data_IF_069068612483
#
_entry.id   IF_069068612483
#
_cell.length_a   1.000
_cell.length_b   1.000
_cell.length_c   1.000
_cell.angle_alpha   90.00
_cell.angle_beta   90.00
_cell.angle_gamma   90.00
#
_symmetry.space_group_name_H-M   'P 1'
#
loop_
_entity.id
_entity.type
_entity.pdbx_description
1 polymer ?
#
# COMPACT_ATOMS: atom_id res chain seq x y z
N UNK A 1 -14.07 26.67 -5.55
CA UNK A 1 -12.33 25.97 -5.20
C UNK A 1 -11.84 25.32 -5.76
N UNK A 2 -9.97 25.21 -6.09
CA UNK A 2 -9.63 24.15 -6.78
C UNK A 2 -8.57 23.57 -5.71
N UNK A 3 -8.70 21.57 -5.75
CA UNK A 3 -7.71 21.19 -4.87
C UNK A 3 -6.54 20.44 -6.28
N UNK A 4 -5.45 20.41 -6.40
CA UNK A 4 -4.42 19.96 -7.39
C UNK A 4 -3.92 18.57 -6.55
N UNK A 5 -4.11 17.95 -6.94
CA UNK A 5 -3.31 16.80 -6.11
C UNK A 5 -1.90 16.30 -6.73
N UNK A 6 -1.02 16.26 -6.57
CA UNK A 6 0.77 16.03 -6.67
C UNK A 6 1.23 14.85 -6.06
N UNK A 7 1.52 13.86 -7.01
CA UNK A 7 1.65 12.59 -7.16
C UNK A 7 3.18 12.33 -7.05
N UNK A 8 4.14 12.43 -5.99
CA UNK A 8 5.27 11.59 -6.27
C UNK A 8 5.30 10.58 -7.18
N UNK A 9 4.57 9.56 -7.62
CA UNK A 9 4.59 8.51 -8.69
C UNK A 9 3.19 8.49 -9.11
N UNK A 10 2.85 7.90 -10.13
CA UNK A 10 1.59 7.04 -10.28
C UNK A 10 1.21 5.99 -10.73
N UNK A 11 0.94 4.82 -10.44
CA UNK A 11 1.07 3.60 -11.16
C UNK A 11 -0.76 2.63 -10.84
N UNK A 12 -0.79 1.80 -12.05
CA UNK A 12 -2.13 1.17 -12.16
C UNK A 12 -2.87 0.69 -10.96
N UNK A 13 -1.20 0.20 -9.73
CA UNK A 13 -1.52 -1.15 -9.05
C UNK A 13 -0.74 -0.08 -7.56
N UNK A 14 -1.56 0.49 -7.55
CA UNK A 14 -0.68 1.65 -6.04
C UNK A 14 -1.23 2.27 -5.31
N UNK A 15 -1.28 2.02 -4.01
CA UNK A 15 -2.45 2.43 -3.21
C UNK A 15 -2.75 4.17 -3.28
N UNK A 16 -1.52 4.61 -3.78
CA UNK A 16 -1.31 6.28 -3.63
C UNK A 16 -2.11 6.67 -4.60
N UNK A 17 -1.51 6.25 -5.75
CA UNK A 17 -2.70 6.72 -6.81
C UNK A 17 -3.87 6.29 -7.29
N UNK A 18 -4.79 5.33 -6.45
CA UNK A 18 -6.17 5.12 -5.88
C UNK A 18 -6.70 5.86 -4.88
N UNK A 19 -6.05 5.87 -4.29
CA UNK A 19 -6.19 7.42 -2.99
C UNK A 19 -6.84 8.68 -3.58
N UNK A 20 -4.99 9.05 -4.49
CA UNK A 20 -5.48 10.33 -5.13
C UNK A 20 -6.88 10.69 -6.06
N UNK A 21 -7.44 9.21 -6.36
CA UNK A 21 -8.62 9.33 -7.60
C UNK A 21 -9.43 8.98 -6.69
N UNK A 22 -9.84 8.35 -5.69
CA UNK A 22 -10.80 8.23 -4.68
C UNK A 22 -10.74 9.73 -4.00
N UNK A 23 -9.89 10.82 -4.12
CA UNK A 23 -9.95 12.34 -3.38
C UNK A 23 -10.51 13.10 -4.23
N UNK A 24 -10.43 12.67 -5.96
CA UNK A 24 -10.86 13.31 -7.13
C UNK A 24 -12.59 13.37 -7.05
N UNK A 25 -12.95 12.19 -6.94
CA UNK A 25 -13.85 11.58 -6.66
C UNK A 25 -14.66 12.54 -5.87
N UNK A 26 -14.53 12.42 -4.60
CA UNK A 26 -14.69 12.97 -3.60
C UNK A 26 -14.94 14.60 -3.57
N UNK A 27 -13.71 15.50 -3.98
CA UNK A 27 -13.44 16.79 -4.47
C UNK A 27 -14.61 17.04 -5.21
N UNK A 28 -14.72 15.97 -6.11
CA UNK A 28 -16.19 16.42 -6.99
C UNK A 28 -17.29 16.68 -6.79
N UNK A 29 -17.21 15.50 -5.68
CA UNK A 29 -18.92 15.41 -5.62
C UNK A 29 -19.21 17.06 -4.49
N UNK A 30 -18.17 17.48 -3.89
CA UNK A 30 -17.85 18.82 -3.14
C UNK A 30 -18.45 20.16 -3.81
N UNK A 31 -18.31 20.08 -5.32
CA UNK A 31 -17.92 20.74 -6.17
C UNK A 31 -16.53 21.29 -6.33
N UNK A 32 -15.72 20.78 -6.12
CA UNK A 32 -13.81 21.63 -5.90
C UNK A 32 -13.42 20.87 -7.37
N UNK A 33 -13.22 21.63 -7.92
CA UNK A 33 -12.53 21.35 -9.11
C UNK A 33 -10.65 20.98 -8.92
N UNK A 34 -10.18 21.03 -10.17
CA UNK A 34 -8.51 20.90 -10.20
C UNK A 34 -7.81 19.84 -11.11
N UNK A 35 -6.82 19.48 -11.12
CA UNK A 35 -5.56 18.68 -11.54
C UNK A 35 -4.97 17.60 -11.07
N UNK A 36 -5.00 16.47 -10.96
CA UNK A 36 -3.87 15.57 -10.87
C UNK A 36 -2.99 15.55 -11.99
N UNK A 37 -1.42 15.16 -10.95
CA UNK A 37 -0.49 15.40 -11.87
C UNK A 37 0.62 14.50 -10.82
N UNK A 38 1.54 13.78 -11.39
CA UNK A 38 2.42 13.29 -11.36
C UNK A 38 4.01 13.39 -11.84
N UNK A 39 5.13 13.60 -11.25
CA UNK A 39 6.57 13.23 -11.30
C UNK A 39 6.93 12.39 -12.23
N UNK A 40 6.44 11.18 -11.97
CA UNK A 40 6.49 10.02 -12.38
C UNK A 40 5.12 9.32 -12.75
N UNK A 41 4.85 8.78 -14.12
CA UNK A 41 3.62 8.39 -14.40
C UNK A 41 3.74 6.67 -14.91
N UNK A 42 3.43 5.41 -14.97
CA UNK A 42 3.34 4.68 -15.60
C UNK A 42 1.97 4.69 -16.84
N UNK A 43 2.53 4.55 -17.82
CA UNK A 43 1.91 4.25 -19.36
C UNK A 43 0.02 4.10 -18.79
N UNK A 44 0.17 2.93 -17.69
CA UNK A 44 -1.17 2.13 -18.41
C UNK A 44 -2.17 2.86 -17.06
N UNK A 45 -1.30 4.19 -16.32
CA UNK A 45 -2.50 5.09 -15.55
C UNK A 45 -3.35 5.66 -16.54
N UNK A 46 -3.01 5.86 -17.66
CA UNK A 46 -3.52 6.35 -18.77
C UNK A 46 -3.89 7.72 -18.56
N UNK A 47 -4.99 8.61 -19.48
CA UNK A 47 -5.23 10.36 -19.09
C UNK A 47 -5.47 10.68 -17.66
N UNK A 48 -6.15 9.64 -16.56
CA UNK A 48 -6.72 10.28 -15.35
C UNK A 48 -5.65 11.03 -14.60
N UNK A 49 -3.83 10.31 -14.71
CA UNK A 49 -2.85 11.51 -13.94
C UNK A 49 -2.36 11.73 -15.09
N UNK A 50 -1.90 13.49 -15.27
CA UNK A 50 -1.52 14.16 -16.20
C UNK A 50 0.01 14.53 -15.26
N UNK A 51 1.34 14.52 -16.39
CA UNK A 51 2.60 14.95 -15.67
C UNK A 51 2.55 16.47 -15.37
N UNK A 52 3.76 16.00 -14.43
CA UNK A 52 3.26 17.67 -13.37
C UNK A 52 3.99 19.05 -14.46
N UNK A 53 3.94 19.04 -15.49
CA UNK A 53 4.31 19.88 -16.17
C UNK A 53 2.98 20.58 -16.63
N UNK A 54 2.02 19.57 -16.27
CA UNK A 54 0.87 20.16 -16.47
C UNK A 54 -0.01 20.76 -15.64
N UNK A 55 0.64 21.26 -14.05
CA UNK A 55 0.18 21.78 -12.85
C UNK A 55 -0.09 23.36 -13.59
N UNK A 56 -1.16 23.50 -13.00
CA UNK A 56 -1.48 25.17 -13.64
C UNK A 56 -2.76 25.52 -12.30
N UNK A 57 -2.09 25.97 -11.67
CA UNK A 57 -2.20 26.51 -10.31
C UNK A 57 -2.70 27.55 -10.31
N UNK A 58 -3.65 28.57 -9.81
CA UNK A 58 -4.04 29.81 -9.76
C UNK A 58 -3.83 30.28 -8.26
N UNK A 59 -4.01 31.47 -8.25
CA UNK A 59 -4.51 31.91 -6.82
C UNK A 59 -5.52 31.70 -5.84
N UNK A 60 -5.28 31.33 -4.94
CA UNK A 60 -6.16 30.71 -3.71
C UNK A 60 -6.40 29.27 -4.23
N UNK A 61 -6.18 28.38 -5.13
CA UNK A 61 -5.83 27.04 -5.20
C UNK A 61 -5.33 26.72 -3.82
N UNK A 62 -5.32 25.27 -4.05
CA UNK A 62 -5.02 24.06 -2.70
C UNK A 62 -4.33 22.81 -3.21
N UNK A 63 -2.73 23.31 -3.05
CA UNK A 63 -2.20 21.56 -3.43
C UNK A 63 -2.07 20.84 -2.45
N UNK A 64 -2.56 19.40 -2.54
CA UNK A 64 -2.31 18.33 -1.92
C UNK A 64 -1.44 17.26 -2.23
N UNK A 65 -0.31 17.20 -1.72
CA UNK A 65 1.08 16.48 -2.43
C UNK A 65 1.10 15.64 -1.72
N UNK A 66 0.87 13.92 -2.14
CA UNK A 66 1.17 12.32 -2.18
C UNK A 66 2.23 12.37 -2.14
N UNK A 67 3.13 12.32 -0.96
CA UNK A 67 4.19 11.78 -0.81
C UNK A 67 4.61 10.50 -0.86
N UNK A 68 5.24 9.39 -1.65
CA UNK A 68 5.56 7.82 -1.45
C UNK A 68 7.12 7.78 -1.71
N UNK A 69 7.31 8.27 -2.34
CA UNK A 69 8.82 7.63 -2.94
C UNK A 69 9.28 9.43 -3.07
N UNK A 70 11.10 9.20 -3.30
CA UNK A 70 11.81 9.92 -3.81
C UNK A 70 11.54 10.64 -4.94
N UNK A 71 11.49 11.98 -4.93
CA UNK A 71 10.34 12.88 -5.96
C UNK A 71 11.24 14.67 -5.92
N UNK A 72 12.49 14.07 -6.49
CA UNK A 72 13.65 15.71 -6.43
C UNK A 72 12.52 16.50 -7.30
N UNK A 73 12.14 16.51 -8.19
CA UNK A 73 10.95 17.28 -9.30
C UNK A 73 9.77 18.22 -8.80
N UNK A 74 9.51 17.31 -7.36
CA UNK A 74 8.41 17.98 -6.87
C UNK A 74 9.16 19.50 -5.98
N UNK A 75 10.28 19.47 -5.97
CA UNK A 75 10.45 20.27 -4.91
C UNK A 75 10.18 22.31 -4.97
N UNK A 76 10.24 22.14 -6.92
CA UNK A 76 9.75 23.28 -7.68
C UNK A 76 8.28 23.35 -6.83
N UNK A 77 7.51 22.48 -7.02
CA UNK A 77 6.04 23.05 -6.12
C UNK A 77 5.83 23.33 -4.77
N UNK A 78 7.06 23.30 -4.10
CA UNK A 78 7.00 24.01 -3.03
C UNK A 78 7.33 24.87 -2.65
N UNK A 79 7.70 25.80 -4.04
CA UNK A 79 8.30 27.62 -4.24
C UNK A 79 6.60 27.70 -4.69
N UNK A 80 5.65 27.36 -5.09
CA UNK A 80 4.58 28.17 -5.34
C UNK A 80 3.81 28.40 -4.51
N UNK A 81 3.23 29.75 -5.06
CA UNK A 81 2.05 30.78 -3.66
C UNK A 81 1.38 30.04 -2.90
N UNK A 82 0.68 29.33 -3.35
CA UNK A 82 -0.81 28.35 -3.11
C UNK A 82 -0.33 27.49 -1.36
N UNK A 83 -1.61 27.42 -1.30
CA UNK A 83 -1.47 26.71 0.32
C UNK A 83 -1.26 25.10 0.02
N UNK A 84 -0.40 24.46 0.93
CA UNK A 84 0.23 23.04 0.27
C UNK A 84 -0.05 22.04 1.72
N UNK A 85 -0.59 20.85 1.56
CA UNK A 85 -0.95 19.95 2.25
C UNK A 85 0.10 18.94 2.24
N UNK A 86 0.96 18.11 2.32
CA UNK A 86 1.51 17.33 2.53
C UNK A 86 0.92 15.95 3.09
N UNK A 87 0.26 15.13 2.75
CA UNK A 87 0.09 13.51 2.53
C UNK A 87 1.10 12.46 2.49
N UNK A 88 1.58 12.26 3.94
CA UNK A 88 2.68 11.20 3.63
C UNK A 88 2.10 9.76 3.44
N UNK A 89 2.18 8.62 2.40
CA UNK A 89 1.48 7.45 2.61
C UNK A 89 2.98 6.43 2.60
N UNK A 90 3.63 6.58 3.80
CA UNK A 90 5.20 5.93 4.43
C UNK A 90 6.02 5.95 3.00
N UNK A 91 7.02 5.53 3.18
CA UNK A 91 8.49 5.11 2.48
C UNK A 91 9.20 4.34 3.32
N UNK A 92 9.28 2.62 3.14
CA UNK A 92 9.82 1.60 3.41
C UNK A 92 11.48 2.38 3.51
N UNK A 93 11.90 2.25 5.13
CA UNK A 93 13.38 1.87 5.44
C UNK A 93 14.31 1.06 4.31
N UNK A 94 15.41 1.77 3.97
CA UNK A 94 16.11 1.20 3.24
C UNK A 94 16.43 -0.07 3.20
N UNK A 95 16.85 -0.04 4.47
CA UNK A 95 17.70 -1.86 4.61
C UNK A 95 17.06 -3.07 4.42
N UNK A 96 15.70 -2.89 4.18
CA UNK A 96 15.00 -4.08 3.31
C UNK A 96 14.94 -4.31 2.21
N UNK A 97 15.97 -2.90 1.53
CA UNK A 97 15.92 -3.27 -0.49
C UNK A 97 17.70 -3.65 -0.43
N UNK A 98 18.93 -3.66 0.20
CA UNK A 98 20.08 -3.43 0.01
C UNK A 98 20.60 -4.78 -0.43
N UNK A 99 19.81 -5.74 -0.17
CA UNK A 99 20.47 -6.99 -0.38
C UNK A 99 19.50 -7.71 -1.53
N UNK A 100 18.63 -6.90 -1.91
CA UNK A 100 17.72 -7.77 -2.48
C UNK A 100 17.09 -6.63 -3.83
N UNK A 101 17.38 -5.28 -3.59
CA UNK A 101 17.42 -4.13 -4.83
C UNK A 101 17.94 -3.59 -4.24
N UNK A 102 19.33 -2.77 -4.66
CA UNK A 102 19.96 -1.63 -4.03
C UNK A 102 19.32 -0.50 -4.93
N UNK A 103 19.07 -0.50 -5.91
CA UNK A 103 18.69 1.05 -6.45
C UNK A 103 16.82 1.03 -5.55
N UNK A 104 16.25 0.31 -5.36
CA UNK A 104 15.33 0.68 -4.23
C UNK A 104 15.43 1.44 -3.17
N UNK A 105 16.81 0.18 -2.62
CA UNK A 105 16.87 1.11 -1.13
C UNK A 105 17.39 2.30 -1.11
N UNK A 106 18.37 3.11 -2.71
CA UNK A 106 18.90 4.27 -2.56
C UNK A 106 17.47 5.27 -2.96
N UNK A 107 16.62 4.83 -3.48
CA UNK A 107 15.45 5.57 -3.46
C UNK A 107 14.81 5.69 -2.53
N UNK A 108 14.98 4.63 -1.46
CA UNK A 108 13.92 4.86 -0.05
C UNK A 108 15.16 5.92 0.86
N UNK A 109 15.96 5.56 0.82
CA UNK A 109 16.90 5.94 1.72
C UNK A 109 16.68 7.83 1.27
N UNK A 110 16.81 7.92 0.27
CA UNK A 110 17.19 9.43 -0.55
C UNK A 110 15.23 10.04 -0.32
N UNK A 111 14.45 9.20 -0.66
CA UNK A 111 12.72 9.95 0.07
C UNK A 111 12.75 10.16 1.42
N UNK A 112 13.18 9.25 1.93
CA UNK A 112 13.41 9.60 3.62
C UNK A 112 13.88 10.53 3.97
N UNK A 113 15.09 10.75 3.72
CA UNK A 113 15.96 11.96 3.80
C UNK A 113 15.42 13.39 3.12
N UNK A 114 14.56 13.57 2.23
CA UNK A 114 13.81 14.57 1.89
C UNK A 114 12.51 14.63 2.39
N UNK A 115 11.69 14.15 3.17
CA UNK A 115 10.64 13.43 3.70
C UNK A 115 10.19 15.18 4.77
N UNK A 116 11.28 15.25 5.61
CA UNK A 116 11.45 16.61 6.12
C UNK A 116 11.72 17.93 5.34
N UNK A 117 12.42 18.24 4.83
CA UNK A 117 12.58 19.25 3.97
C UNK A 117 10.80 19.35 3.19
N UNK A 118 10.27 18.07 2.59
CA UNK A 118 9.15 19.08 2.32
C UNK A 118 7.92 19.03 3.56
N UNK A 119 8.05 18.18 4.55
CA UNK A 119 7.36 18.54 6.06
C UNK A 119 7.33 20.51 6.31
N UNK A 120 8.06 20.95 6.44
CA UNK A 120 8.59 21.91 6.98
C UNK A 120 8.34 22.91 5.86
N UNK A 121 8.31 22.60 4.96
CA UNK A 121 7.83 23.42 3.60
C UNK A 121 6.24 23.55 3.15
N UNK A 122 5.18 23.35 4.17
CA UNK A 122 4.07 23.21 3.46
C UNK A 122 3.41 23.87 4.41
N UNK A 123 2.59 23.98 4.56
CA UNK A 123 0.94 25.27 5.25
C UNK A 123 0.88 23.63 6.35
N UNK A 124 0.11 22.78 6.33
CA UNK A 124 -0.35 21.01 6.46
C UNK A 124 0.75 19.76 6.32
N UNK A 125 1.77 18.90 7.45
CA UNK A 125 1.78 17.82 7.00
C UNK A 125 0.96 16.76 7.79
N UNK A 126 0.40 16.01 7.12
CA UNK A 126 -0.48 14.82 7.69
C UNK A 126 0.30 13.45 7.27
N UNK A 127 0.47 12.28 7.61
CA UNK A 127 0.49 11.19 7.49
C UNK A 127 -1.46 10.37 7.34
N UNK A 128 -0.91 9.22 6.67
CA UNK A 128 -2.13 8.12 6.44
C UNK A 128 -2.33 7.49 7.86
N UNK A 129 -1.52 7.77 8.62
CA UNK A 129 -1.71 7.00 9.74
C UNK A 129 -0.65 7.98 11.03
N UNK A 130 -1.20 7.34 12.44
CA UNK A 130 -0.33 8.27 13.17
C UNK A 130 0.93 7.86 13.35
N UNK A 131 1.45 7.07 13.33
CA UNK A 131 3.13 6.29 12.67
C UNK A 131 3.62 6.92 11.68
N UNK A 132 2.74 7.58 10.69
CA UNK A 132 3.44 8.25 9.16
C UNK A 132 3.35 9.70 9.97
N UNK A 133 2.39 9.86 10.66
CA UNK A 133 2.26 11.84 10.96
C UNK A 133 3.68 11.80 11.92
N UNK A 134 3.86 11.25 13.13
CA UNK A 134 5.05 11.18 13.71
C UNK A 134 6.38 11.48 12.70
N UNK A 135 6.15 10.44 11.95
CA UNK A 135 7.81 10.37 11.10
C UNK A 135 7.54 11.80 10.54
N UNK A 136 7.04 12.82 10.46
CA UNK A 136 6.68 14.29 10.11
C UNK A 136 6.96 15.08 11.20
N UNK A 137 7.00 14.82 12.26
CA UNK A 137 7.16 15.70 13.54
C UNK A 137 5.57 16.37 14.12
N UNK A 138 4.54 15.87 13.25
CA UNK A 138 3.13 16.07 14.50
C UNK A 138 2.40 14.70 14.16
N UNK A 139 0.90 15.03 14.41
CA UNK A 139 0.15 13.86 14.72
C UNK A 139 -1.35 14.25 13.75
N UNK A 140 -1.46 14.73 12.82
CA UNK A 140 -2.53 15.22 12.06
C UNK A 140 -2.42 13.89 10.73
N UNK A 141 -3.68 13.30 10.94
CA UNK A 141 -3.84 12.05 10.16
C UNK A 141 -5.13 12.21 9.18
N UNK A 142 -5.07 12.12 8.08
CA UNK A 142 -5.64 11.40 6.69
C UNK A 142 -6.06 10.03 6.32
N UNK A 143 -5.85 9.00 7.08
CA UNK A 143 -6.69 8.11 6.35
C UNK A 143 -6.83 7.67 5.33
N UNK A 144 -5.95 6.47 4.59
CA UNK A 144 -6.53 6.34 3.29
C UNK A 144 -8.08 5.50 3.21
N UNK A 145 -8.30 6.20 2.11
CA UNK A 145 -10.27 5.70 1.91
C UNK A 145 -10.18 4.47 1.23
N UNK A 146 -10.97 3.35 2.14
CA UNK A 146 -11.46 2.36 2.24
C UNK A 146 -12.75 2.16 1.43
N UNK A 147 -13.23 1.87 0.06
CA UNK A 147 -14.83 1.92 -0.12
C UNK A 147 -14.58 0.32 -0.42
N UNK A 148 -15.56 -0.13 0.44
CA UNK A 148 -15.77 -2.21 0.58
C UNK A 148 -16.21 -2.41 -0.52
N UNK A 149 -17.56 -1.32 -1.29
CA UNK A 149 -18.10 -1.99 -2.59
C UNK A 149 -17.45 -2.07 -3.38
N UNK A 150 -16.28 -1.42 -3.74
CA UNK A 150 -15.36 -1.73 -4.84
C UNK A 150 -14.85 -3.22 -4.70
N UNK A 151 -15.19 -4.12 -3.52
CA UNK A 151 -14.78 -5.18 -3.59
C UNK A 151 -15.93 -6.29 -4.04
N UNK A 152 -16.54 -5.46 -4.00
CA UNK A 152 -18.16 -6.31 -4.13
C UNK A 152 -18.94 -6.71 -2.59
N UNK A 153 -19.70 -7.95 -2.70
CA UNK A 153 -20.62 -7.92 -1.41
C UNK A 153 -19.43 -8.95 -0.58
N UNK A 154 -19.08 -8.74 1.18
CA UNK A 154 -18.99 -9.36 2.04
C UNK A 154 -19.29 -11.04 1.84
N UNK A 155 -18.73 -12.24 2.60
CA UNK A 155 -18.85 -13.12 2.60
C UNK A 155 -20.42 -13.32 3.09
N UNK A 156 -21.11 -13.73 2.77
CA UNK A 156 -22.08 -14.07 3.61
C UNK A 156 -22.37 -14.49 5.12
N UNK A 157 -21.63 -15.68 5.44
CA UNK A 157 -21.53 -16.47 6.70
C UNK A 157 -20.18 -17.18 6.76
N UNK A 158 -19.67 -18.01 7.38
CA UNK A 158 -18.76 -19.16 7.55
C UNK A 158 -17.74 -19.24 6.79
N UNK A 159 -16.69 -19.67 6.49
CA UNK A 159 -15.62 -19.86 5.42
C UNK A 159 -16.59 -21.13 4.90
N UNK A 160 -16.29 -21.53 3.47
CA UNK A 160 -16.72 -22.65 2.67
C UNK A 160 -16.05 -23.76 3.10
N UNK A 161 -16.84 -25.03 3.34
CA UNK A 161 -16.08 -25.98 3.79
C UNK A 161 -15.09 -26.57 3.27
N UNK A 162 -13.50 -27.25 3.69
CA UNK A 162 -12.83 -27.57 3.49
C UNK A 162 -11.44 -27.33 4.14
N UNK A 163 -10.45 -27.96 3.23
CA UNK A 163 -9.37 -27.57 4.25
C UNK A 163 -9.21 -26.35 4.46
N UNK A 164 -8.22 -25.44 5.91
CA UNK A 164 -8.02 -24.68 6.43
C UNK A 164 -7.00 -23.41 5.23
N UNK A 165 -7.57 -22.47 4.71
CA UNK A 165 -7.06 -21.46 4.00
C UNK A 165 -6.78 -20.32 4.44
N UNK A 166 -4.99 -20.06 4.29
CA UNK A 166 -4.52 -19.16 5.02
C UNK A 166 -4.09 -18.24 3.77
N UNK A 167 -4.79 -16.98 4.11
CA UNK A 167 -4.35 -15.97 2.80
C UNK A 167 -3.21 -14.80 3.61
N UNK A 168 -2.37 -14.26 2.36
CA UNK A 168 -1.60 -12.87 2.40
C UNK A 168 -1.61 -12.51 1.54
N UNK A 169 -2.23 -11.01 1.66
CA UNK A 169 -1.71 -10.06 0.29
C UNK A 169 -1.21 -9.20 0.88
N UNK A 170 -0.21 -8.40 -0.29
CA UNK A 170 0.37 -7.37 -0.27
C UNK A 170 1.77 -7.82 -1.38
N UNK A 171 2.62 -6.42 -1.37
CA UNK A 171 3.59 -6.88 -2.15
C UNK A 171 4.57 -7.44 -1.60
N UNK A 172 5.10 -8.52 -2.67
CA UNK A 172 6.17 -9.57 -2.20
C UNK A 172 7.61 -8.94 -1.81
N UNK A 173 7.73 -8.37 -0.77
CA UNK A 173 8.91 -7.48 -0.30
C UNK A 173 9.58 -8.23 0.97
N UNK A 174 10.76 -7.93 1.33
CA UNK A 174 11.65 -8.65 2.34
C UNK A 174 10.82 -8.18 3.52
N UNK A 175 10.74 -6.76 4.37
CA UNK A 175 9.70 -5.97 5.09
C UNK A 175 8.53 -6.77 5.09
N UNK A 176 7.80 -7.47 4.08
CA UNK A 176 6.94 -7.83 4.53
C UNK A 176 6.73 -9.63 4.93
N UNK A 177 7.91 -10.20 4.85
CA UNK A 177 8.06 -11.45 5.84
C UNK A 177 7.49 -12.19 5.51
N UNK A 178 6.95 -12.56 4.13
CA UNK A 178 6.57 -13.71 3.48
C UNK A 178 7.21 -15.18 4.11
N UNK A 179 8.58 -14.95 3.95
CA UNK A 179 9.69 -16.26 4.56
C UNK A 179 9.05 -16.01 6.26
N UNK A 180 8.75 -15.56 6.89
CA UNK A 180 7.88 -16.39 8.32
C UNK A 180 6.75 -16.55 7.92
N UNK A 181 6.15 -15.73 7.66
CA UNK A 181 4.49 -16.21 7.06
C UNK A 181 4.81 -17.54 6.55
N UNK A 182 5.38 -18.43 5.41
CA UNK A 182 5.36 -19.26 5.13
C UNK A 182 6.07 -20.70 6.32
N UNK A 183 6.61 -20.17 7.18
CA UNK A 183 7.14 -20.76 8.15
C UNK A 183 6.58 -21.28 9.81
N UNK A 184 5.74 -19.77 9.45
CA UNK A 184 4.19 -20.20 10.77
C UNK A 184 3.19 -20.95 10.48
N UNK A 185 3.19 -20.82 8.79
CA UNK A 185 2.17 -21.45 8.42
C UNK A 185 2.23 -22.75 8.38
N UNK A 186 3.77 -23.53 7.71
CA UNK A 186 3.97 -25.05 7.97
C UNK A 186 4.10 -25.23 9.58
N UNK A 187 4.40 -24.49 10.36
CA UNK A 187 4.43 -24.63 11.85
C UNK A 187 2.89 -25.20 12.21
N UNK A 188 2.07 -24.18 11.68
CA UNK A 188 0.58 -24.72 12.15
C UNK A 188 0.09 -26.03 11.30
N UNK A 189 0.19 -26.27 9.77
CA UNK A 189 -0.01 -27.16 9.13
C UNK A 189 0.82 -28.61 9.71
N UNK A 190 1.64 -28.59 10.19
CA UNK A 190 2.41 -29.98 11.05
C UNK A 190 1.21 -30.05 12.48
N UNK A 191 1.13 -29.09 12.74
CA UNK A 191 0.48 -29.47 14.51
C UNK A 191 -1.00 -29.26 14.31
N UNK A 192 -1.83 -28.89 13.35
CA UNK A 192 -3.07 -28.60 13.79
C UNK A 192 -3.58 -29.36 12.03
N UNK A 193 -3.02 -28.75 11.13
CA UNK A 193 -4.29 -28.80 9.89
C UNK A 193 -3.30 -29.12 9.16
N UNK A 194 -3.37 -30.70 8.69
CA UNK A 194 -1.97 -31.45 7.45
C UNK A 194 -2.36 -31.01 6.37
N UNK A 195 -3.51 -30.92 5.99
CA UNK A 195 -4.27 -30.47 4.59
C UNK A 195 -4.22 -29.03 3.98
N UNK A 196 -3.83 -27.78 5.38
CA UNK A 196 -4.29 -26.63 4.96
C UNK A 196 -3.41 -26.29 3.95
N UNK A 197 -3.93 -25.21 3.35
CA UNK A 197 -2.97 -24.16 2.22
C UNK A 197 -3.05 -23.05 2.62
N UNK A 198 -1.88 -22.55 1.96
CA UNK A 198 -1.59 -21.11 1.93
C UNK A 198 -1.26 -20.21 0.62
N UNK A 199 -1.72 -19.41 0.67
CA UNK A 199 -2.21 -18.54 -0.52
C UNK A 199 -1.24 -17.16 -0.38
N UNK A 200 -0.06 -16.88 -1.22
CA UNK A 200 0.55 -15.79 -1.01
C UNK A 200 0.14 -15.12 -2.11
N UNK A 201 -0.66 -13.76 -2.40
CA UNK A 201 -0.89 -13.25 -3.12
C UNK A 201 0.18 -11.46 -2.93
N UNK A 202 0.60 -11.07 -4.53
CA UNK A 202 1.00 -10.03 -5.02
C UNK A 202 1.88 -9.72 -5.96
N UNK A 203 2.31 -8.82 -6.04
CA UNK A 203 3.67 -8.22 -7.49
C UNK A 203 4.75 -8.26 -6.21
N UNK A 204 5.51 -9.51 -6.85
CA UNK A 204 7.26 -9.43 -6.14
C UNK A 204 7.64 -8.62 -6.37
N UNK A 205 8.64 -7.93 -5.89
CA UNK A 205 9.97 -7.62 -5.78
C UNK A 205 10.84 -7.16 -7.37
N UNK A 206 11.23 -8.38 -7.27
CA UNK A 206 11.72 -8.91 -8.38
C UNK A 206 11.46 -11.10 -8.72
N UNK A 207 11.85 -11.14 -9.91
CA UNK A 207 11.86 -12.65 -9.89
C UNK A 207 12.98 -13.29 -9.38
N UNK A 208 13.62 -13.17 -8.95
CA UNK A 208 14.84 -13.63 -7.81
C UNK A 208 14.14 -13.96 -6.68
N UNK A 209 13.65 -12.62 -5.86
CA UNK A 209 12.66 -12.65 -4.37
C UNK A 209 11.91 -13.88 -4.27
N UNK A 210 11.33 -13.25 -5.85
CA UNK A 210 9.47 -14.75 -5.98
C UNK A 210 10.39 -16.00 -5.87
N UNK A 211 11.45 -16.37 -6.51
CA UNK A 211 12.09 -17.75 -7.01
C UNK A 211 12.80 -18.67 -5.46
N UNK A 212 13.17 -17.49 -4.54
CA UNK A 212 13.89 -17.31 -3.47
C UNK A 212 12.19 -18.09 -2.63
N UNK A 213 11.23 -17.21 -2.53
CA UNK A 213 9.78 -17.52 -1.84
C UNK A 213 9.65 -18.82 -2.41
N UNK A 214 9.60 -19.21 -3.47
CA UNK A 214 9.12 -20.65 -3.75
C UNK A 214 9.71 -21.53 -3.57
N UNK A 215 11.12 -21.90 -3.51
CA UNK A 215 12.36 -22.49 -2.89
C UNK A 215 11.67 -23.10 -1.51
N UNK A 216 11.85 -21.45 -0.48
CA UNK A 216 11.39 -21.74 0.16
C UNK A 216 10.05 -23.04 1.09
N UNK A 217 9.29 -21.92 -0.14
CA UNK A 217 7.51 -22.72 0.18
C UNK A 217 8.07 -24.29 -0.42
N UNK A 218 8.68 -24.99 -1.32
CA UNK A 218 8.76 -26.09 -1.73
C UNK A 218 9.45 -27.16 -0.57
N UNK A 219 10.39 -26.39 -0.39
CA UNK A 219 11.50 -27.13 0.92
C UNK A 219 10.77 -27.69 1.85
N UNK A 220 10.18 -26.33 2.76
CA UNK A 220 9.05 -26.46 3.66
C UNK A 220 7.53 -26.99 3.87
N UNK A 221 6.68 -26.26 2.61
CA UNK A 221 5.64 -26.97 2.76
C UNK A 221 5.00 -27.65 1.38
N UNK A 222 5.67 -28.43 0.78
CA UNK A 222 5.30 -28.72 -0.77
C UNK A 222 4.04 -28.87 -1.25
N UNK A 223 3.46 -28.18 -2.05
CA UNK A 223 2.48 -28.23 -2.71
C UNK A 223 1.76 -27.75 -1.96
N UNK A 224 1.60 -27.25 -0.49
CA UNK A 224 0.22 -26.54 0.32
C UNK A 224 0.68 -25.14 0.33
N UNK A 225 1.60 -24.60 -0.40
CA UNK A 225 2.04 -23.23 -0.85
C UNK A 225 1.76 -23.10 -2.68
N UNK A 226 0.66 -21.39 -1.73
CA UNK A 226 0.79 -20.83 -3.74
C UNK A 226 0.95 -19.91 -3.75
N UNK A 227 1.72 -19.11 -4.88
CA UNK A 227 2.25 -17.65 -4.96
C UNK A 227 1.68 -16.68 -6.28
N UNK A 228 1.10 -15.99 -6.16
CA UNK A 228 -0.05 -15.69 -7.21
C UNK A 228 0.40 -13.83 -7.46
N UNK A 229 -0.05 -13.65 -8.54
CA UNK A 229 -0.12 -12.26 -8.92
C UNK A 229 -0.82 -11.95 -10.13
N UNK A 230 -0.97 -10.26 -10.50
CA UNK A 230 -1.82 -10.29 -11.46
C UNK A 230 -3.02 -10.27 -11.21
N UNK A 231 -3.89 -10.83 -10.18
CA UNK A 231 -5.31 -10.60 -9.76
C UNK A 231 -6.39 -10.09 -9.76
N UNK A 232 -7.19 -10.15 -11.13
CA UNK A 232 -8.62 -9.05 -11.16
C UNK A 232 -9.07 -8.71 -9.78
N UNK A 233 -9.45 -7.60 -9.14
CA UNK A 233 -10.51 -6.98 -7.73
C UNK A 233 -11.55 -8.64 -7.53
N UNK A 234 -12.05 -9.57 -8.83
CA UNK A 234 -12.92 -10.51 -8.60
C UNK A 234 -12.53 -11.40 -7.90
N UNK A 235 -11.18 -11.67 -8.85
CA UNK A 235 -10.64 -13.04 -8.26
C UNK A 235 -9.77 -12.65 -6.56
N UNK A 236 -9.56 -11.51 -6.32
CA UNK A 236 -8.88 -11.02 -5.30
C UNK A 236 -9.99 -11.44 -3.98
N UNK A 237 -10.91 -10.72 -4.40
CA UNK A 237 -12.63 -10.69 -3.56
C UNK A 237 -12.24 -11.80 -3.60
N UNK A 238 -12.22 -13.31 -4.48
CA UNK A 238 -12.50 -14.51 -3.92
C UNK A 238 -11.96 -15.31 -3.10
N UNK A 239 -10.46 -14.93 -3.29
CA UNK A 239 -9.47 -15.36 -2.47
C UNK A 239 -9.66 -14.84 -1.21
N UNK A 240 -10.18 -13.91 -0.70
CA UNK A 240 -10.81 -13.67 0.66
C UNK A 240 -11.97 -14.24 1.56
N UNK A 241 -12.78 -14.31 0.70
CA UNK A 241 -14.10 -14.90 0.46
C UNK A 241 -14.00 -16.45 1.16
N UNK A 242 -12.81 -17.55 0.10
CA UNK A 242 -12.22 -18.59 0.65
C UNK A 242 -11.31 -18.94 1.59
N UNK A 243 -11.08 -17.32 2.33
CA UNK A 243 -10.10 -18.04 3.77
C UNK A 243 -10.50 -17.65 4.71
N UNK A 244 -9.72 -18.92 5.56
CA UNK A 244 -10.02 -18.96 7.11
C UNK A 244 -9.02 -17.81 7.87
N UNK A 245 -8.32 -17.32 7.45
CA UNK A 245 -7.34 -16.84 8.03
C UNK A 245 -6.62 -15.88 7.34
N UNK A 246 -6.40 -14.47 7.66
CA UNK A 246 -5.34 -13.84 7.10
C UNK A 246 -4.57 -13.56 7.84
N UNK A 247 -3.11 -13.76 7.44
CA UNK A 247 -2.07 -13.54 8.38
C UNK A 247 -1.14 -12.61 7.92
N UNK A 248 -0.53 -11.77 8.35
CA UNK A 248 0.41 -10.03 8.27
C UNK A 248 1.41 -10.21 8.92
N UNK A 249 2.96 -10.72 8.85
CA UNK A 249 3.98 -10.35 9.60
C UNK A 249 4.96 -9.35 9.61
N UNK A 250 4.63 -8.37 8.63
CA UNK A 250 5.58 -7.31 8.01
C UNK A 250 6.03 -6.77 9.67
N UNK A 251 6.91 -6.35 8.82
CA UNK A 251 7.94 -5.42 9.79
C UNK A 251 8.15 -3.90 9.86
N UNK A 252 7.25 -3.71 8.52
CA UNK A 252 6.89 -1.87 8.38
C UNK A 252 5.56 -1.77 7.84
N UNK A 253 4.78 -1.29 8.34
CA UNK A 253 3.72 -0.77 7.54
C UNK A 253 3.49 0.22 7.87
N UNK A 254 3.04 1.44 6.48
CA UNK A 254 2.67 2.72 6.87
C UNK A 254 0.65 2.86 7.37
N UNK A 255 0.16 1.70 6.71
CA UNK A 255 -1.54 1.81 6.73
C UNK A 255 -1.69 0.12 7.06
N UNK A 256 -1.62 -0.60 6.09
CA UNK A 256 -1.94 -1.41 5.84
C UNK A 256 -3.07 -2.12 5.21
N UNK A 257 -3.62 -1.65 3.75
CA UNK A 257 -5.20 -2.08 3.40
C UNK A 257 -5.97 -3.42 3.60
N UNK A 258 -4.66 -4.26 3.11
CA UNK A 258 -5.19 -5.38 3.48
C UNK A 258 -6.38 -6.22 4.28
N UNK A 259 -5.59 -5.36 5.55
CA UNK A 259 -6.66 -5.89 6.47
C UNK A 259 -8.11 -5.38 6.87
N UNK A 260 -8.43 -3.82 5.72
CA UNK A 260 -9.57 -3.70 6.08
C UNK A 260 -10.22 -4.29 5.03
N UNK A 261 -9.39 -5.40 4.01
CA UNK A 261 -10.23 -5.90 2.94
C UNK A 261 -10.56 -7.31 3.60
N UNK A 262 -9.79 -7.75 4.59
CA UNK A 262 -10.38 -9.30 5.41
C UNK A 262 -11.37 -8.75 6.16
N UNK A 263 -11.22 -7.75 6.97
CA UNK A 263 -12.19 -7.36 8.16
C UNK A 263 -13.75 -7.55 7.22
N UNK A 264 -13.51 -6.67 5.98
CA UNK A 264 -15.15 -6.53 5.08
C UNK A 264 -15.58 -8.12 4.82
N UNK A 265 -14.91 -8.93 4.43
CA UNK A 265 -15.32 -10.58 3.67
C UNK A 265 -15.03 -11.72 5.58
N UNK A 266 -15.15 -10.64 6.47
CA UNK A 266 -15.56 -11.46 8.03
C UNK A 266 -14.12 -12.26 8.03
N UNK A 267 -12.96 -12.13 7.57
CA UNK A 267 -12.07 -13.10 7.54
C UNK A 267 -11.17 -13.05 8.57
N UNK A 268 -10.89 -13.74 9.45
CA UNK A 268 -10.03 -13.42 11.16
C UNK A 268 -8.52 -13.37 10.80
N UNK A 269 -8.17 -12.53 11.46
CA UNK A 269 -6.86 -11.79 11.28
C UNK A 269 -5.81 -11.64 12.61
N UNK A 270 -4.75 -12.53 12.13
CA UNK A 270 -3.31 -12.50 12.47
C UNK A 270 -2.51 -11.75 12.64
N UNK A 271 -2.02 -10.46 12.78
CA UNK A 271 -1.55 -9.48 12.42
C UNK A 271 0.43 -8.75 13.49
N UNK A 272 1.34 -8.66 13.19
CA UNK A 272 2.04 -8.48 14.09
C UNK A 272 1.78 -7.04 13.81
N UNK A 273 1.78 -6.14 15.49
CA UNK A 273 1.67 -5.19 15.64
C UNK A 273 2.65 -4.20 15.50
N UNK A 274 2.87 -3.52 14.19
CA UNK A 274 3.90 -2.70 14.01
C UNK A 274 3.30 -1.48 12.91
N UNK A 275 4.15 -0.60 12.89
CA UNK A 275 4.17 0.99 11.93
C UNK A 275 1.98 1.16 12.19
N UNK A 276 1.47 1.54 11.05
CA UNK A 276 0.47 1.70 11.19
C UNK A 276 -1.12 0.39 11.31
N UNK A 277 -0.71 -0.66 11.75
CA UNK A 277 -1.26 -1.66 11.83
C UNK A 277 -1.96 -1.68 13.25
N UNK A 278 -2.00 -1.61 14.47
CA UNK A 278 -2.60 -1.18 15.51
C UNK A 278 -3.61 -0.28 15.33
N UNK A 279 -3.44 0.86 14.19
CA UNK A 279 -4.08 1.96 13.80
C UNK A 279 -5.51 1.22 13.39
N UNK A 280 -5.21 0.18 12.67
CA UNK A 280 -6.01 -0.22 11.58
C UNK A 280 -6.78 -1.54 12.16
N UNK A 281 -6.49 -1.73 13.08
CA UNK A 281 -6.65 -3.43 13.89
C UNK A 281 -7.69 -3.60 14.87
#
# INVERSE_FOLDING_TARGET
MNVHQVLSGAGPVDAVTTQALAFRELFGAWGWGGRDVAASIDPRVGDRVKPLRALAAAGGDVLLIHYSAYAPKLRGVLELPQRKLLLSHNITPARWFWDHDPQAAVQCALGRRQLPEFAAAVDVAAGVSLYNARELGGDTVIPILFDPAALGPARAADPPPGPPLVLFVGRLTPHKRQDEVIRAFELYRRRHAPDARLVLVGSPLNDRYRAALQGLADELAPGAVRIESGLSREQLAERYRCAHAFLCLSEHEGFCIPLLEAFHFGVPVVARAVGGVPEVA
#
